data_IF_192712966143
#
_entry.id   IF_192712966143
#
_cell.length_a   1.000
_cell.length_b   1.000
_cell.length_c   1.000
_cell.angle_alpha   90.00
_cell.angle_beta   90.00
_cell.angle_gamma   90.00
#
_symmetry.space_group_name_H-M   'P 1'
#
loop_
_entity.id
_entity.type
_entity.pdbx_description
1 polymer ?
#
# COMPACT_ATOMS: atom_id res chain seq x y z
N UNK A 1 -10.02 -0.34 11.68
CA UNK A 1 -8.61 -0.62 11.11
C UNK A 1 -8.16 0.35 11.06
N UNK A 2 -6.27 0.04 11.14
CA UNK A 2 -5.62 0.93 10.46
C UNK A 2 -4.70 1.16 9.55
N UNK A 3 -4.67 2.34 8.34
CA UNK A 3 -3.83 1.64 7.43
C UNK A 3 -2.88 2.81 7.25
N UNK A 4 -1.39 2.43 6.67
CA UNK A 4 -0.77 3.41 6.49
C UNK A 4 -0.63 3.47 4.54
N UNK A 5 -0.65 4.45 4.38
CA UNK A 5 -0.53 5.32 2.92
C UNK A 5 0.64 5.49 2.58
N UNK A 6 2.06 4.84 2.11
CA UNK A 6 3.08 5.20 1.16
C UNK A 6 3.17 5.65 0.08
N UNK A 7 3.68 7.00 -0.21
CA UNK A 7 3.23 7.77 -1.38
C UNK A 7 4.48 8.85 -1.42
N UNK A 8 5.50 9.03 -2.45
CA UNK A 8 6.41 10.49 -2.17
C UNK A 8 5.50 11.41 -2.51
N UNK A 9 4.36 11.19 -3.32
CA UNK A 9 3.29 12.21 -3.65
C UNK A 9 2.31 12.54 -2.76
N UNK A 10 1.92 14.03 -2.13
CA UNK A 10 0.96 14.25 -1.39
C UNK A 10 -0.18 14.22 -1.77
N UNK A 11 -0.17 14.58 -3.07
CA UNK A 11 -1.60 14.72 -3.82
C UNK A 11 -2.10 13.58 -3.92
N UNK A 12 -1.26 12.52 -4.09
CA UNK A 12 -1.56 11.06 -4.52
C UNK A 12 -2.08 10.32 -2.64
N UNK A 13 -1.80 10.78 -2.23
CA UNK A 13 -1.35 9.94 -0.72
C UNK A 13 -3.20 10.55 -0.50
N UNK A 14 -3.00 12.02 -0.72
CA UNK A 14 -5.06 12.69 -0.55
C UNK A 14 -5.83 12.08 -1.17
N UNK A 15 -5.86 10.99 -3.14
CA UNK A 15 -6.56 10.91 -3.48
C UNK A 15 -7.15 9.65 -3.16
N UNK A 16 -5.43 8.65 -2.19
CA UNK A 16 -5.73 7.46 -1.99
C UNK A 16 -6.93 7.41 -0.96
N UNK A 17 -6.82 7.65 0.16
CA UNK A 17 -7.85 8.83 1.19
C UNK A 17 -8.67 8.61 1.06
N UNK A 18 -9.19 9.79 0.02
CA UNK A 18 -10.31 10.25 -0.04
C UNK A 18 -10.96 9.02 -1.00
N UNK A 19 -10.16 8.21 -1.83
CA UNK A 19 -10.80 7.00 -2.75
C UNK A 19 -11.50 5.56 -1.39
N UNK A 20 -10.51 5.40 -0.87
CA UNK A 20 -10.98 4.76 0.56
C UNK A 20 -12.42 5.18 1.04
N UNK A 21 -12.26 6.46 1.39
CA UNK A 21 -13.98 7.53 2.33
C UNK A 21 -14.76 6.19 1.37
N UNK A 22 -14.69 7.14 0.01
CA UNK A 22 -15.49 6.84 -0.92
C UNK A 22 -16.29 4.98 -1.06
N UNK A 23 -14.86 4.36 -1.07
CA UNK A 23 -15.45 3.06 -0.96
C UNK A 23 -15.94 2.43 0.01
N UNK A 24 -16.11 2.90 1.21
CA UNK A 24 -17.04 3.04 2.28
C UNK A 24 -16.01 2.45 3.55
N UNK A 25 -14.32 2.46 3.67
CA UNK A 25 -13.56 2.29 4.33
C UNK A 25 -13.10 3.76 5.50
N UNK A 26 -14.13 3.20 6.52
CA UNK A 26 -14.17 4.44 7.51
C UNK A 26 -12.30 3.87 8.55
N UNK A 27 -11.48 3.94 7.52
CA UNK A 27 -10.30 3.42 8.46
C UNK A 27 -9.26 4.56 8.78
N UNK A 28 -8.50 4.18 10.10
CA UNK A 28 -7.66 5.39 10.66
C UNK A 28 -6.57 5.28 10.04
N UNK A 29 -6.19 6.74 8.92
CA UNK A 29 -5.25 6.67 7.99
C UNK A 29 -4.08 7.43 8.54
N UNK A 30 -2.85 6.99 8.53
CA UNK A 30 -1.31 7.21 8.40
C UNK A 30 -0.44 7.50 7.14
N UNK A 31 0.15 8.72 7.00
CA UNK A 31 1.25 8.29 5.72
C UNK A 31 2.32 8.56 6.14
N UNK A 32 2.82 8.21 4.87
CA UNK A 32 4.65 8.16 4.79
C UNK A 32 4.98 8.76 3.36
N UNK A 33 5.99 9.31 3.07
CA UNK A 33 6.07 10.17 2.08
C UNK A 33 7.91 9.03 1.24
N UNK A 34 8.25 8.35 1.82
CA UNK A 34 8.86 7.63 1.05
C UNK A 34 8.57 5.93 2.03
N UNK A 35 9.83 5.13 1.17
CA UNK A 35 9.82 3.79 2.08
C UNK A 35 10.49 3.53 2.85
N UNK A 36 11.67 4.43 3.33
CA UNK A 36 12.40 4.22 4.89
C UNK A 36 11.77 4.99 5.62
N UNK A 37 10.80 5.96 6.05
CA UNK A 37 9.85 6.39 6.60
C UNK A 37 8.38 5.22 7.45
N UNK A 38 8.12 4.91 5.96
CA UNK A 38 7.08 3.90 5.99
C UNK A 38 7.67 2.38 6.49
N UNK A 39 9.07 2.53 6.87
CA UNK A 39 9.66 1.37 7.61
C UNK A 39 9.40 1.49 9.20
N UNK A 40 9.99 2.63 9.36
CA UNK A 40 9.93 2.90 10.59
C UNK A 40 8.97 3.62 11.29
N UNK A 41 7.89 3.98 10.75
CA UNK A 41 6.27 3.81 11.10
C UNK A 41 5.52 2.33 11.43
N UNK A 42 5.91 1.87 10.33
CA UNK A 42 5.82 -0.02 10.80
C UNK A 42 6.36 0.15 12.44
N UNK A 43 7.55 -0.07 12.35
CA UNK A 43 8.11 -0.64 13.55
C UNK A 43 7.76 0.11 14.35
N UNK A 44 7.05 0.98 14.49
CA UNK A 44 7.09 1.91 15.49
C UNK A 44 5.86 1.29 16.11
N UNK A 45 4.82 1.08 15.16
CA UNK A 45 3.56 0.66 15.27
C UNK A 45 2.81 0.35 13.97
N UNK A 46 2.80 -1.07 14.13
CA UNK A 46 2.58 -1.84 13.06
C UNK A 46 0.84 -2.01 12.59
N UNK A 47 0.61 -1.16 11.42
CA UNK A 47 -1.12 -1.07 10.99
C UNK A 47 -1.49 -2.51 10.69
N UNK A 48 -2.82 -2.17 10.17
CA UNK A 48 -3.43 -3.22 10.17
C UNK A 48 -3.26 -3.74 8.34
N UNK A 49 -3.14 -2.59 7.82
CA UNK A 49 -2.94 -2.75 6.42
C UNK A 49 -1.76 -1.60 5.82
N UNK A 50 -1.08 -1.78 4.74
CA UNK A 50 -0.20 -1.43 4.14
C UNK A 50 -0.36 -0.80 3.06
N UNK A 51 -0.82 0.23 2.28
CA UNK A 51 -1.26 0.64 0.56
C UNK A 51 0.26 1.84 0.50
N UNK A 52 1.25 1.09 -0.56
CA UNK A 52 2.19 1.80 -1.06
C UNK A 52 2.55 1.60 -2.40
N UNK A 53 2.84 2.94 -3.00
CA UNK A 53 3.21 3.12 -4.19
C UNK A 53 4.71 2.10 -4.57
N UNK A 54 5.02 1.92 -5.66
CA UNK A 54 6.02 1.08 -5.95
C UNK A 54 7.18 1.82 -5.92
N UNK A 55 7.20 3.65 -6.71
CA UNK A 55 8.12 4.38 -7.04
C UNK A 55 8.39 4.99 -5.98
N UNK A 56 9.02 5.11 -5.14
CA UNK A 56 9.51 5.95 -4.03
C UNK A 56 10.90 6.47 -4.07
N UNK A 57 11.15 7.36 -3.30
CA UNK A 57 12.80 7.92 -2.85
C UNK A 57 13.61 6.83 -1.96
N UNK A 58 14.10 6.79 -1.60
CA UNK A 58 15.07 6.12 -0.45
C UNK A 58 14.56 4.28 -0.16
N UNK A 59 13.70 4.11 0.05
CA UNK A 59 13.18 2.18 -0.54
C UNK A 59 12.27 2.68 -1.47
N UNK A 60 11.52 1.85 -2.24
CA UNK A 60 10.70 1.59 -3.31
C UNK A 60 9.79 0.65 -2.93
N UNK A 61 8.68 0.58 -2.60
CA UNK A 61 7.41 -0.39 -2.57
C UNK A 61 7.93 -1.39 -2.81
N UNK A 62 8.42 -2.09 -3.44
CA UNK A 62 8.93 -3.57 -3.50
C UNK A 62 9.97 -4.04 -2.52
N UNK A 63 10.78 -3.09 -2.09
CA UNK A 63 12.00 -3.15 -0.98
C UNK A 63 11.15 -2.73 0.52
N UNK A 64 10.58 -2.06 0.19
CA UNK A 64 9.75 -2.13 1.64
C UNK A 64 9.07 -3.32 1.87
N UNK A 65 8.39 -3.85 1.34
CA UNK A 65 7.76 -5.06 1.31
C UNK A 65 8.53 -6.38 1.37
N UNK A 66 9.87 -6.25 0.95
CA UNK A 66 10.54 -7.58 1.42
C UNK A 66 10.99 -7.09 2.46
N UNK A 67 11.69 -6.10 2.79
CA UNK A 67 12.42 -5.76 4.40
C UNK A 67 11.51 -6.10 5.49
N UNK A 68 9.90 -5.74 5.04
CA UNK A 68 9.31 -6.16 6.29
C UNK A 68 9.25 -7.90 6.22
N UNK A 69 9.04 -8.66 5.17
CA UNK A 69 9.01 -10.03 5.63
C UNK A 69 10.57 -10.55 5.71
N UNK A 70 11.43 -10.08 5.85
CA UNK A 70 13.14 -10.03 6.44
C UNK A 70 12.81 -10.20 8.24
N UNK A 71 12.20 -8.92 8.38
CA UNK A 71 11.93 -8.10 9.53
C UNK A 71 10.68 -9.36 10.68
N UNK A 72 10.10 -9.76 9.92
CA UNK A 72 9.31 -10.91 10.27
C UNK A 72 7.68 -10.06 10.69
N UNK A 73 7.92 -9.32 10.08
CA UNK A 73 6.44 -8.49 9.78
C UNK A 73 5.37 -9.66 8.78
N UNK A 74 4.30 -10.15 8.94
CA UNK A 74 3.41 -10.46 8.38
C UNK A 74 2.26 -9.09 7.64
N UNK A 75 2.74 -7.67 7.60
CA UNK A 75 1.39 -7.00 7.77
C UNK A 75 0.75 -7.46 6.28
N UNK A 76 -0.41 -6.92 5.98
CA UNK A 76 -1.20 -6.90 4.92
C UNK A 76 -0.83 -5.99 4.07
N UNK A 77 -0.33 -6.30 2.39
CA UNK A 77 0.33 -5.16 1.92
C UNK A 77 -0.15 -5.21 0.49
N UNK A 78 -0.87 -3.87 0.11
CA UNK A 78 -1.21 -3.86 -1.27
C UNK A 78 -0.38 -2.67 -2.21
N UNK A 79 -0.09 -2.88 -3.29
CA UNK A 79 0.27 -1.69 -4.09
C UNK A 79 -0.78 -0.90 -4.69
N UNK A 80 -0.52 0.62 -4.72
CA UNK A 80 -1.74 1.28 -5.98
C UNK A 80 -0.52 2.06 -6.69
N UNK A 81 -0.46 2.03 -8.14
CA UNK A 81 1.20 2.39 -8.87
C UNK A 81 0.43 2.76 -10.07
N UNK A 82 1.08 3.48 -10.70
CA UNK A 82 1.33 3.94 -11.87
C UNK A 82 1.16 2.46 -12.98
N UNK A 83 2.31 1.83 -12.64
CA UNK A 83 2.57 0.77 -13.31
C UNK A 83 2.06 -0.31 -12.85
N UNK A 84 1.16 -1.14 -13.98
CA UNK A 84 0.44 -2.40 -13.47
C UNK A 84 0.99 -3.62 -14.38
N UNK A 85 2.35 -3.42 -15.29
CA UNK A 85 2.53 -4.93 -15.84
C UNK A 85 2.94 -5.75 -15.67
N UNK A 86 2.37 -7.34 -15.98
CA UNK A 86 2.08 -8.42 -15.42
C UNK A 86 2.94 -9.22 -14.56
N UNK A 87 4.60 -8.72 -14.89
CA UNK A 87 6.05 -8.78 -14.74
C UNK A 87 5.62 -8.34 -12.91
N UNK A 88 5.25 -6.89 -13.03
CA UNK A 88 5.44 -6.31 -11.43
C UNK A 88 4.50 -6.77 -10.60
N UNK A 89 3.19 -7.12 -11.47
CA UNK A 89 2.15 -8.33 -10.28
C UNK A 89 2.98 -9.48 -10.09
N UNK A 90 3.25 -9.94 -10.97
CA UNK A 90 4.72 -11.21 -10.72
C UNK A 90 5.42 -11.26 -9.40
N UNK A 91 5.99 -9.89 -9.28
CA UNK A 91 7.17 -9.69 -8.43
C UNK A 91 6.02 -9.54 -7.17
N UNK A 92 5.37 -8.30 -7.00
CA UNK A 92 4.68 -7.92 -5.95
C UNK A 92 4.39 -9.38 -5.10
N UNK A 93 3.35 -10.04 -6.03
CA UNK A 93 2.74 -12.12 -5.60
C UNK A 93 3.95 -12.28 -5.08
N UNK A 94 4.95 -12.45 -5.46
CA UNK A 94 6.04 -13.39 -4.86
C UNK A 94 6.57 -12.80 -3.71
N UNK A 95 6.54 -11.78 -3.58
CA UNK A 95 7.02 -11.28 -2.31
C UNK A 95 5.97 -11.07 -1.17
N UNK A 96 4.61 -11.31 -1.43
CA UNK A 96 3.35 -11.37 -0.64
C UNK A 96 2.82 -10.42 -0.43
N UNK A 97 2.37 -9.41 -1.55
CA UNK A 97 1.38 -8.50 -2.01
C UNK A 97 0.17 -9.29 -1.63
N UNK A 98 -0.67 -8.65 -1.09
CA UNK A 98 -2.08 -9.57 -1.68
C UNK A 98 -2.81 -8.73 -2.74
N UNK A 99 -2.43 -7.34 -3.32
CA UNK A 99 -2.92 -7.10 -4.58
C UNK A 99 -1.88 -5.96 -4.88
N UNK A 100 -2.62 -5.48 -6.62
CA UNK A 100 -1.77 -4.26 -6.91
C UNK A 100 -2.97 -3.95 -8.10
N UNK A 101 -3.36 -2.22 -7.11
CA UNK A 101 -4.14 -1.37 -8.18
C UNK A 101 -3.46 -0.29 -8.77
N UNK A 102 -3.93 -0.45 -10.35
CA UNK A 102 -3.17 0.51 -10.87
C UNK A 102 -3.82 1.65 -11.23
N UNK A 103 -2.88 3.22 -11.09
CA UNK A 103 -3.77 3.83 -11.51
C UNK A 103 -4.02 4.27 -12.77
N UNK A 104 -4.63 5.02 -13.24
CA UNK A 104 -5.90 6.10 -12.35
C UNK A 104 -7.24 4.66 -12.08
N UNK A 105 -7.82 4.84 -10.76
CA UNK A 105 -8.58 3.60 -10.34
C UNK A 105 -9.84 4.39 -9.74
N UNK A 106 -10.75 3.93 -9.30
CA UNK A 106 -12.11 4.50 -8.77
C UNK A 106 -12.31 3.28 -7.21
N UNK A 107 -13.13 4.10 -6.59
CA UNK A 107 -13.64 3.64 -5.18
C UNK A 107 -14.18 1.94 -5.56
N UNK A 108 -14.89 1.61 -6.45
CA UNK A 108 -15.33 0.11 -6.71
C UNK A 108 -14.13 -0.70 -7.22
N UNK A 109 -13.42 -0.15 -7.72
CA UNK A 109 -11.96 -1.00 -8.17
C UNK A 109 -11.29 -1.35 -6.68
N UNK A 110 -11.00 -0.20 -5.89
CA UNK A 110 -10.86 -0.62 -4.36
C UNK A 110 -11.49 -2.06 -3.44
N UNK A 111 -12.66 -1.43 -3.76
CA UNK A 111 -13.95 -2.84 -3.29
C UNK A 111 -13.57 -3.95 -3.73
N UNK A 112 -13.21 -4.14 -5.11
CA UNK A 112 -13.05 -5.48 -5.85
C UNK A 112 -11.90 -6.37 -5.47
N UNK A 113 -10.90 -5.50 -4.86
CA UNK A 113 -9.28 -6.00 -4.52
C UNK A 113 -9.60 -5.88 -3.33
N UNK A 114 -9.73 -5.12 -2.27
CA UNK A 114 -9.73 -5.17 -0.65
C UNK A 114 -10.79 -5.87 -0.05
N UNK A 115 -11.84 -5.84 -0.72
CA UNK A 115 -12.99 -6.77 0.07
C UNK A 115 -12.51 -8.00 0.44
N UNK A 116 -12.45 -8.83 -0.96
CA UNK A 116 -11.98 -10.11 -0.61
C UNK A 116 -10.52 -10.76 0.41
N UNK A 117 -10.05 -9.82 0.41
CA UNK A 117 -8.70 -10.23 1.41
C UNK A 117 -8.76 -9.56 2.81
N UNK A 118 -9.81 -8.29 2.66
CA UNK A 118 -9.62 -7.63 3.98
C UNK A 118 -11.23 -7.41 5.28
N UNK A 119 -11.44 -7.60 4.25
CA UNK A 119 -13.27 -7.53 4.68
C UNK A 119 -13.87 -8.79 5.44
#
# INVERSE_FOLDING_TARGET
MRVLVADDSRVMRQIVIRTLRQAGYDWEVREAADGAQALEEIRADEPDVVLSDWNMPEMTGIELLRRLRQEGFGTPFGFVTSEGSPEMREKAEAAGALFLIAKPFTPEAFREVIDPVLA
#
